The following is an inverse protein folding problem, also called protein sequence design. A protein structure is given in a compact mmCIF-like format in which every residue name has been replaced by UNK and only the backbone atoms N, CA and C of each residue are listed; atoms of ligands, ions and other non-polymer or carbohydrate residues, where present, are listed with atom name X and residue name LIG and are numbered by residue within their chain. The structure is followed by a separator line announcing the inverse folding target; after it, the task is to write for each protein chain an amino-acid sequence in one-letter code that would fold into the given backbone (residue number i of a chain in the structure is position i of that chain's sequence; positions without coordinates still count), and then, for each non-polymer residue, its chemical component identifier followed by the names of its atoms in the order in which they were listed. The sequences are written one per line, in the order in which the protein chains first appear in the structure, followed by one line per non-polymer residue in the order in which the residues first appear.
data_IF_559786999215
#
_entry.id   IF_559786999215
#
_cell.length_a   1.000
_cell.length_b   1.000
_cell.length_c   1.000
_cell.angle_alpha   90.00
_cell.angle_beta   90.00
_cell.angle_gamma   90.00
#
_symmetry.space_group_name_H-M   'P 1'
#
loop_
_entity.id
_entity.type
_entity.pdbx_description
1 polymer ?
#
# COMPACT_ATOMS: atom_id res chain seq x y z
N UNK A 1 16.11 6.16 10.86
CA UNK A 1 15.00 7.39 10.65
C UNK A 1 14.37 7.21 9.42
N UNK A 2 12.81 6.23 10.35
CA UNK A 2 11.53 6.25 8.76
C UNK A 2 11.25 7.57 8.05
N UNK A 3 11.85 8.04 6.95
CA UNK A 3 11.39 9.41 6.44
C UNK A 3 9.93 9.15 5.86
N UNK A 4 9.09 9.49 6.36
CA UNK A 4 7.43 9.94 6.04
C UNK A 4 7.52 10.32 4.75
N UNK A 5 8.11 9.54 3.84
CA UNK A 5 7.59 10.19 2.67
C UNK A 5 6.63 9.98 1.41
N UNK A 6 5.74 8.72 1.93
CA UNK A 6 4.09 8.72 1.88
C UNK A 6 3.38 9.11 2.83
N UNK A 7 2.35 9.40 3.32
CA UNK A 7 1.00 9.30 4.27
C UNK A 7 -0.10 8.58 3.37
N UNK A 8 -0.41 8.17 3.92
CA UNK A 8 -1.92 7.09 3.73
C UNK A 8 -3.06 7.64 4.16
N UNK A 9 -4.09 8.03 3.97
CA UNK A 9 -5.33 8.57 4.46
C UNK A 9 -6.60 7.96 3.73
N UNK A 10 -7.19 7.58 4.81
CA UNK A 10 -7.07 7.00 6.05
C UNK A 10 -5.91 6.07 6.39
N UNK A 11 -5.70 5.88 7.56
CA UNK A 11 -4.69 4.97 7.93
C UNK A 11 -5.06 3.80 8.62
N UNK A 12 -6.42 3.44 8.85
CA UNK A 12 -7.13 2.12 8.53
C UNK A 12 -8.20 2.12 7.91
N UNK A 13 -8.11 0.70 7.73
CA UNK A 13 -9.41 0.41 6.39
C UNK A 13 -10.56 -0.21 7.13
N UNK A 14 -11.72 0.71 7.68
CA UNK A 14 -12.79 -0.06 8.37
C UNK A 14 -13.87 -1.30 7.56
N UNK A 15 -13.29 -2.13 7.07
CA UNK A 15 -14.40 -3.31 5.96
C UNK A 15 -15.13 -3.71 7.04
N UNK A 16 -16.50 -3.79 6.43
CA UNK A 16 -17.18 -4.98 7.20
C UNK A 16 -17.27 -6.28 6.77
N UNK A 17 -17.30 -7.06 8.13
CA UNK A 17 -17.58 -8.64 7.46
C UNK A 17 -18.85 -8.68 5.89
N UNK A 18 -19.58 -8.18 6.46
CA UNK A 18 -20.37 -8.45 4.96
C UNK A 18 -19.69 -7.98 3.18
N UNK A 19 -18.52 -7.13 3.30
CA UNK A 19 -17.53 -6.65 2.30
C UNK A 19 -17.82 -4.91 2.31
N UNK A 20 -17.19 -4.58 1.45
CA UNK A 20 -16.92 -3.06 1.34
C UNK A 20 -15.92 -2.41 0.43
N UNK A 21 -16.03 -1.01 0.20
CA UNK A 21 -14.94 -0.52 -0.76
C UNK A 21 -14.32 0.76 0.23
N UNK A 22 -13.44 0.32 0.46
CA UNK A 22 -12.62 1.73 0.98
C UNK A 22 -11.59 2.77 0.16
N UNK A 23 -11.39 3.74 -0.10
CA UNK A 23 -10.84 4.62 -0.93
C UNK A 23 -9.78 5.01 0.10
N UNK A 24 -8.37 4.59 0.04
CA UNK A 24 -7.32 5.54 0.25
C UNK A 24 -6.58 6.48 -0.71
N UNK A 25 -6.33 7.93 -0.12
CA UNK A 25 -5.60 8.61 -0.93
C UNK A 25 -4.18 8.60 -0.02
N UNK A 26 -3.37 8.60 -1.25
CA UNK A 26 -1.60 8.39 -1.16
C UNK A 26 -1.29 9.40 -1.43
N UNK A 27 -0.66 10.07 -0.50
CA UNK A 27 0.31 11.34 -0.50
C UNK A 27 0.69 11.43 -0.66
N UNK A 28 2.16 11.94 -1.65
CA UNK A 28 3.78 11.50 -1.77
C UNK A 28 3.98 13.01 -0.66
N UNK A 29 4.74 13.06 0.02
CA UNK A 29 5.39 14.12 1.21
C UNK A 29 6.83 14.69 0.66
N UNK A 30 7.45 13.81 -0.19
CA UNK A 30 8.46 14.20 -0.69
C UNK A 30 8.57 15.19 -1.86
N UNK A 31 9.48 15.91 -2.12
CA UNK A 31 9.60 16.36 -3.39
C UNK A 31 10.61 15.67 -4.72
N UNK A 32 10.51 14.52 -4.31
CA UNK A 32 10.76 13.46 -5.33
C UNK A 32 9.81 12.75 -5.74
N UNK A 33 9.84 11.72 -7.05
CA UNK A 33 8.36 11.15 -7.34
C UNK A 33 8.82 10.12 -6.74
N UNK A 34 7.54 9.64 -6.41
CA UNK A 34 8.35 7.78 -4.94
C UNK A 34 6.97 6.64 -6.43
N UNK A 35 7.97 5.38 -6.88
CA UNK A 35 7.58 4.04 -7.05
C UNK A 35 6.64 3.83 -5.68
N UNK A 36 5.87 3.49 -5.77
CA UNK A 36 4.52 2.65 -4.95
C UNK A 36 4.05 1.03 -5.35
N UNK A 37 3.95 0.25 -4.23
CA UNK A 37 3.94 -1.48 -4.65
C UNK A 37 2.96 -1.96 -3.85
N UNK A 38 1.53 -2.12 -3.98
CA UNK A 38 0.87 -2.47 -3.47
C UNK A 38 0.75 -3.93 -3.27
N UNK A 39 0.89 -4.96 -2.17
CA UNK A 39 0.35 -6.17 -1.69
C UNK A 39 -0.44 -6.38 -0.25
N UNK A 40 -1.35 -7.41 -1.47
CA UNK A 40 -2.70 -7.83 -0.24
C UNK A 40 -1.75 -9.27 0.10
N UNK A 41 -2.51 -9.32 1.57
CA UNK A 41 -2.02 -10.65 1.97
C UNK A 41 -3.11 -12.30 1.56
N UNK A 42 -4.09 -11.31 1.48
CA UNK A 42 -5.43 -11.98 1.34
C UNK A 42 -5.76 -12.12 -0.74
N UNK A 43 -6.36 -13.23 -0.93
CA UNK A 43 -6.78 -12.99 -2.51
C UNK A 43 -8.00 -12.51 -2.55
N UNK A 44 -7.86 -11.04 -2.00
CA UNK A 44 -8.81 -10.19 -2.92
C UNK A 44 -8.19 -9.47 -4.52
N UNK A 45 -8.79 -10.08 -4.87
CA UNK A 45 -8.66 -9.61 -5.88
C UNK A 45 -8.58 -7.83 -6.46
N UNK A 46 -7.78 -7.07 -6.64
CA UNK A 46 -7.82 -5.87 -6.56
C UNK A 46 -8.91 -5.58 -7.95
N UNK A 47 -9.66 -5.58 -7.80
CA UNK A 47 -11.14 -4.58 -8.18
C UNK A 47 -11.97 -4.54 -7.38
N UNK A 48 -12.21 -4.04 -6.21
CA UNK A 48 -13.86 -3.54 -5.28
C UNK A 48 -14.83 -4.15 -5.17
N UNK A 49 -14.77 -5.67 -5.25
CA UNK A 49 -15.75 -6.49 -4.72
C UNK A 49 -15.16 -7.51 -3.86
N UNK A 50 -14.97 -7.74 -2.70
CA UNK A 50 -14.80 -8.47 -1.53
C UNK A 50 -16.02 -9.12 -1.67
N UNK A 51 -15.64 -10.53 -1.92
CA UNK A 51 -16.81 -11.80 -1.55
C UNK A 51 -16.71 -11.64 -0.41
N UNK A 52 -18.27 -12.31 0.29
CA UNK A 52 -18.33 -13.04 1.20
C UNK A 52 -17.48 -13.93 1.78
N UNK A 53 -16.44 -13.71 2.65
CA UNK A 53 -15.94 -14.35 3.39
C UNK A 53 -15.33 -14.35 4.95
N UNK A 54 -15.16 -15.34 5.62
CA UNK A 54 -14.61 -15.54 7.51
C UNK A 54 -13.91 -14.13 7.38
N UNK A 55 -14.50 -12.87 8.64
CA UNK A 55 -13.65 -11.92 8.47
C UNK A 55 -12.39 -12.49 8.79
N UNK A 56 -10.76 -12.32 8.57
CA UNK A 56 -10.01 -12.50 9.07
C UNK A 56 -8.89 -11.23 9.10
N UNK A 57 -8.00 -10.71 10.22
CA UNK A 57 -7.39 -9.65 10.27
C UNK A 57 -6.28 -10.01 9.29
N UNK A 58 -6.85 -8.81 8.05
CA UNK A 58 -6.26 -8.81 6.57
C UNK A 58 -5.03 -7.27 6.70
N UNK A 59 -4.24 -7.67 5.77
CA UNK A 59 -2.87 -6.67 6.29
C UNK A 59 -2.59 -6.47 4.66
N UNK A 60 -2.54 -4.90 4.03
CA UNK A 60 -2.03 -4.39 2.82
C UNK A 60 -1.09 -3.46 3.12
N UNK A 61 0.18 -4.05 2.17
CA UNK A 61 1.40 -3.38 2.61
C UNK A 61 1.52 -3.10 1.66
N UNK A 62 2.20 -1.47 1.73
CA UNK A 62 2.71 -0.27 0.64
C UNK A 62 3.93 -0.44 0.80
N UNK A 63 4.61 -1.15 -0.43
CA UNK A 63 6.01 -0.83 -0.19
C UNK A 63 6.36 0.95 -0.87
N UNK A 64 7.06 0.91 -1.05
CA UNK A 64 7.38 3.00 -1.16
C UNK A 64 9.05 3.04 -2.03
N UNK A 65 9.02 3.46 -2.70
CA UNK A 65 10.91 3.63 -2.84
C UNK A 65 11.02 4.77 -3.96
N UNK A 66 12.44 5.17 -4.00
CA UNK A 66 12.36 7.03 -4.79
C UNK A 66 12.50 6.24 -5.99
N UNK A 67 12.00 6.96 -6.94
CA UNK A 67 11.76 6.62 -8.42
C UNK A 67 12.20 8.17 -9.26
N UNK A 68 13.18 7.84 -10.36
CA UNK A 68 14.03 9.01 -10.66
C UNK A 68 12.46 9.44 -11.76
N UNK A 69 12.61 10.67 -12.27
CA UNK A 69 11.49 11.20 -13.02
C UNK A 69 11.09 11.20 -14.67
N UNK A 70 12.24 9.86 -14.56
CA UNK A 70 12.14 9.30 -16.24
C UNK A 70 12.07 7.56 -16.10
N UNK A 71 11.76 7.63 -14.63
CA UNK A 71 11.37 5.73 -14.48
C UNK A 71 10.10 5.19 -15.09
N UNK A 72 10.43 4.56 -15.61
CA UNK A 72 8.73 3.71 -16.22
C UNK A 72 8.22 2.75 -15.79
N UNK A 73 9.37 1.88 -15.07
CA UNK A 73 8.60 0.75 -15.04
C UNK A 73 9.25 0.87 -13.48
N UNK A 74 7.85 0.85 -12.12
CA UNK A 74 7.86 1.00 -10.80
C UNK A 74 8.17 -0.42 -10.48
N UNK A 75 8.63 -1.17 -10.67
CA UNK A 75 8.21 -3.02 -10.14
C UNK A 75 9.91 -3.01 -10.26
N UNK A 76 10.63 -2.78 -11.02
CA UNK A 76 12.02 -2.89 -10.67
C UNK A 76 12.46 -2.15 -9.37
N UNK A 77 11.98 -1.24 -9.08
CA UNK A 77 12.39 -0.60 -7.93
C UNK A 77 12.12 -1.33 -6.28
N UNK A 78 11.48 -2.40 -6.37
CA UNK A 78 10.68 -3.80 -5.44
C UNK A 78 11.19 -5.20 -5.58
N UNK A 79 12.27 -4.93 -6.39
CA UNK A 79 12.92 -6.34 -6.62
C UNK A 79 14.02 -7.10 -5.51
N UNK A 80 14.65 -7.64 -5.13
CA UNK A 80 15.34 -7.92 -4.07
C UNK A 80 16.71 -7.04 -4.26
N UNK A 81 17.21 -6.88 -5.23
CA UNK A 81 18.35 -6.37 -5.71
C UNK A 81 17.71 -4.55 -6.19
N UNK A 82 16.81 -3.88 -5.88
CA UNK A 82 16.29 -2.53 -5.94
C UNK A 82 17.58 -2.25 -5.39
N UNK A 83 17.87 -0.85 -5.84
CA UNK A 83 18.62 0.54 -5.46
C UNK A 83 17.72 1.01 -3.89
N UNK A 84 18.29 0.99 -3.03
CA UNK A 84 17.40 1.23 -1.64
C UNK A 84 17.48 2.74 -1.32
N UNK A 85 17.13 3.59 -1.77
CA UNK A 85 17.48 4.81 -1.95
C UNK A 85 16.79 5.53 -0.15
N UNK A 86 17.42 6.72 -0.13
CA UNK A 86 16.63 7.36 1.06
C UNK A 86 15.06 7.31 1.49
N UNK A 87 14.78 7.55 0.38
CA UNK A 87 12.94 7.28 0.42
C UNK A 87 12.67 6.11 0.16
N UNK A 88 13.31 5.18 1.28
CA UNK A 88 12.42 3.53 0.65
C UNK A 88 11.40 3.12 2.11
N UNK A 89 10.77 2.33 1.87
CA UNK A 89 9.77 2.13 3.29
C UNK A 89 8.65 1.08 2.44
N UNK A 90 8.42 1.09 3.75
CA UNK A 90 6.68 0.31 4.14
C UNK A 90 5.81 0.59 4.77
N UNK A 91 4.13 1.03 4.23
CA UNK A 91 3.26 1.13 5.01
C UNK A 91 1.97 -0.07 5.29
N UNK A 92 1.87 -0.29 6.56
CA UNK A 92 1.48 -1.58 6.72
C UNK A 92 -0.22 -0.97 7.01
N UNK A 93 -1.12 -1.22 5.79
CA UNK A 93 -2.74 -0.82 6.67
C UNK A 93 -3.08 -2.01 7.32
N UNK A 94 -3.26 -2.28 8.20
CA UNK A 94 -4.54 -3.13 8.89
C UNK A 94 -5.84 -3.14 8.24
N UNK A 95 -6.22 -4.04 7.60
CA UNK A 95 -7.51 -4.54 7.19
C UNK A 95 -8.37 -4.92 8.28
N UNK A 96 -9.28 -4.33 9.42
CA UNK A 96 -10.07 -4.58 10.56
C UNK A 96 -11.32 -5.05 9.50
N UNK A 97 -11.47 -6.30 9.44
CA UNK A 97 -13.08 -6.88 9.86
C UNK A 97 -13.98 -6.57 10.60
N UNK A 98 -14.11 -5.54 10.85
CA UNK A 98 -15.75 -5.10 11.94
C UNK A 98 -16.97 -5.79 11.96
N UNK A 99 -17.02 -6.59 12.73
CA UNK A 99 -18.55 -7.48 13.22
C UNK A 99 -19.87 -6.72 12.64
#
# INVERSE_FOLDING_TARGET
MSTQALAVEPPCCPISAAGGKSKHKLINQSSSRLAYKVKSKSSFSVAHHTVAGKPKADKLVIMFNEAPADATDASKFFEANAPKTELTGEFILKLSAAE
#
